data_IF_850735765994
#
_entry.id   IF_850735765994
#
_cell.length_a   1.000
_cell.length_b   1.000
_cell.length_c   1.000
_cell.angle_alpha   90.00
_cell.angle_beta   90.00
_cell.angle_gamma   90.00
#
_symmetry.space_group_name_H-M   'P 1'
#
loop_
_entity.id
_entity.type
_entity.pdbx_description
1 polymer ?
#
# COMPACT_ATOMS: atom_id res chain seq x y z
N UNK A 1 -2.22 -13.83 -7.89
CA UNK A 1 -2.86 -13.58 -6.90
C UNK A 1 -4.22 -12.53 -7.60
N UNK A 2 -4.95 -13.21 -6.77
CA UNK A 2 -5.81 -11.81 -7.03
C UNK A 2 -6.33 -10.62 -5.98
N UNK A 3 -6.63 -9.81 -5.96
CA UNK A 3 -6.81 -8.31 -4.95
C UNK A 3 -7.22 -8.66 -3.88
N UNK A 4 -6.78 -8.06 -2.85
CA UNK A 4 -7.50 -8.64 -1.64
C UNK A 4 -7.43 -7.30 -1.02
N UNK A 5 -8.08 -7.26 0.86
CA UNK A 5 -8.19 -6.09 1.37
C UNK A 5 -7.18 -7.20 2.88
N UNK A 6 -6.88 -5.62 3.74
CA UNK A 6 -6.42 -5.84 4.65
C UNK A 6 -6.69 -4.38 5.44
N UNK A 7 -6.45 -4.82 6.66
CA UNK A 7 -6.23 -3.48 7.78
C UNK A 7 -5.17 -3.19 8.29
N UNK A 8 -5.30 -2.30 8.53
CA UNK A 8 -4.05 -1.80 9.05
C UNK A 8 -4.35 -0.27 9.81
N UNK A 9 -3.83 -0.32 11.25
CA UNK A 9 -3.78 0.76 12.17
C UNK A 9 -3.03 2.12 11.51
N UNK A 10 -3.50 2.96 11.44
CA UNK A 10 -3.22 4.44 11.03
C UNK A 10 -3.97 5.46 12.11
N UNK A 11 -2.96 6.71 12.43
CA UNK A 11 -3.11 7.27 13.20
C UNK A 11 -4.08 7.08 14.44
N UNK A 12 -4.08 6.11 14.94
CA UNK A 12 -4.83 5.10 16.37
C UNK A 12 -6.33 4.86 15.23
N UNK A 13 -6.83 5.04 13.92
CA UNK A 13 -7.88 4.37 13.64
C UNK A 13 -7.91 3.04 12.48
N UNK A 14 -8.82 1.94 12.60
CA UNK A 14 -8.26 1.28 11.84
C UNK A 14 -8.95 1.75 10.48
N UNK A 15 -7.58 1.37 9.20
CA UNK A 15 -8.36 2.07 7.87
C UNK A 15 -7.92 0.12 6.84
N UNK A 16 -8.88 -0.16 5.94
CA UNK A 16 -8.74 -1.08 5.22
C UNK A 16 -8.64 -0.43 3.51
N UNK A 17 -7.54 -1.15 3.52
CA UNK A 17 -6.23 -1.08 2.16
C UNK A 17 -6.64 -1.91 1.11
N UNK A 18 -6.74 -1.89 -0.14
CA UNK A 18 -6.78 -2.69 -1.30
C UNK A 18 -5.41 -2.79 -1.65
N UNK A 19 -5.19 -4.27 -1.78
CA UNK A 19 -3.87 -4.78 -1.95
C UNK A 19 -3.76 -5.29 -3.44
N UNK A 20 -2.99 -4.95 -4.78
CA UNK A 20 -3.02 -5.53 -5.96
C UNK A 20 -2.48 -5.99 -5.81
N UNK A 21 -2.04 -7.68 -6.41
CA UNK A 21 -0.55 -7.75 -6.32
C UNK A 21 -0.29 -7.67 -8.06
N UNK A 22 0.81 -7.46 -8.34
CA UNK A 22 1.73 -7.14 -9.43
C UNK A 22 2.80 -8.23 -9.94
N UNK A 23 3.75 -8.27 -11.14
CA UNK A 23 3.91 -9.53 -11.31
C UNK A 23 5.73 -9.30 -10.16
N UNK A 24 6.16 -7.98 -9.78
CA UNK A 24 7.15 -8.15 -9.36
C UNK A 24 6.78 -6.95 -7.30
N UNK A 25 5.54 -6.65 -7.20
CA UNK A 25 5.51 -5.65 -6.30
C UNK A 25 3.92 -5.82 -6.28
N UNK A 26 3.56 -5.01 -5.25
CA UNK A 26 2.06 -4.83 -4.55
C UNK A 26 1.43 -3.76 -4.42
N UNK A 27 0.71 -3.35 -5.31
CA UNK A 27 -0.01 -2.10 -5.32
C UNK A 27 -0.94 -1.75 -4.01
N UNK A 28 -0.79 -0.61 -3.33
CA UNK A 28 -1.26 -0.58 -2.13
C UNK A 28 -3.01 0.90 -2.56
N UNK A 29 -3.99 0.37 -2.75
CA UNK A 29 -5.13 1.32 -3.07
C UNK A 29 -5.86 1.43 -1.56
N UNK A 30 -6.68 2.87 -1.41
CA UNK A 30 -7.03 3.25 -0.15
C UNK A 30 -8.57 4.11 -1.18
N UNK A 31 -9.97 3.21 -0.62
CA UNK A 31 -10.91 3.92 -0.92
C UNK A 31 -10.77 4.09 -2.62
N UNK A 32 -10.70 4.92 -3.63
CA UNK A 32 -11.00 5.32 -4.82
C UNK A 32 -9.62 5.30 -5.76
N UNK A 33 -8.40 5.59 -4.77
CA UNK A 33 -6.78 6.21 -5.06
C UNK A 33 -5.89 4.86 -4.59
N UNK A 34 -5.27 4.73 -5.55
CA UNK A 34 -3.97 4.04 -5.27
C UNK A 34 -2.99 5.09 -4.45
N UNK A 35 -2.75 4.47 -3.15
CA UNK A 35 -1.59 5.11 -2.73
C UNK A 35 -0.12 5.07 -2.57
N UNK A 36 0.41 4.38 -3.39
CA UNK A 36 1.40 4.04 -3.29
C UNK A 36 1.88 1.82 -4.04
N UNK A 37 3.00 2.05 -4.02
CA UNK A 37 3.50 0.50 -4.30
C UNK A 37 4.61 -0.20 -2.83
N UNK A 38 4.40 -1.38 -2.62
CA UNK A 38 5.51 -1.70 -1.53
C UNK A 38 6.12 -2.97 -2.44
N UNK A 39 7.65 -3.21 -2.44
CA UNK A 39 7.93 -4.53 -3.38
C UNK A 39 9.08 -4.73 -2.34
N UNK A 40 8.82 -6.44 -2.20
CA UNK A 40 10.08 -7.24 -1.36
C UNK A 40 10.82 -7.66 -2.00
N UNK A 41 12.20 -6.30 -1.59
CA UNK A 41 13.68 -6.79 -1.35
C UNK A 41 14.80 -7.95 -0.44
N UNK A 42 14.68 -8.71 -0.83
CA UNK A 42 15.38 -10.00 -0.26
C UNK A 42 14.68 -10.16 1.37
N UNK A 43 14.62 -9.81 2.41
CA UNK A 43 14.07 -9.87 3.66
C UNK A 43 13.07 -8.47 4.28
N UNK A 44 13.48 -7.26 3.28
CA UNK A 44 12.25 -6.04 3.79
C UNK A 44 11.77 -5.85 2.56
N UNK A 45 10.66 -4.78 3.04
CA UNK A 45 9.70 -4.27 2.31
C UNK A 45 9.94 -3.26 2.10
N UNK A 46 10.07 -2.42 0.86
CA UNK A 46 10.43 -0.92 0.22
C UNK A 46 8.88 -0.61 0.05
N UNK A 47 8.88 0.74 0.20
CA UNK A 47 7.98 1.61 -0.72
C UNK A 47 8.73 2.18 -2.03
N UNK A 48 7.95 1.77 -3.03
CA UNK A 48 8.35 2.05 -4.28
C UNK A 48 8.25 3.53 -4.69
N UNK A 49 9.56 4.37 -5.29
CA UNK A 49 8.99 5.91 -5.63
C UNK A 49 8.07 6.19 -7.00
N UNK A 50 7.04 6.80 -7.15
CA UNK A 50 6.27 6.86 -7.90
C UNK A 50 6.23 6.77 -9.16
N UNK A 51 7.64 7.13 -10.05
CA UNK A 51 8.00 7.16 -11.23
C UNK A 51 8.29 5.52 -11.62
N UNK A 52 8.40 4.83 -10.35
CA UNK A 52 8.57 2.62 -10.55
C UNK A 52 7.60 2.31 -10.56
N UNK A 53 6.26 3.08 -10.71
CA UNK A 53 5.12 2.33 -10.73
C UNK A 53 4.62 3.36 -12.13
N UNK A 54 3.66 2.00 -12.61
CA UNK A 54 3.40 2.15 -14.12
C UNK A 54 2.19 3.74 -14.22
N UNK A 55 2.52 4.05 -15.17
CA UNK A 55 2.53 5.66 -14.99
C UNK A 55 1.08 5.78 -15.60
N UNK A 56 0.03 6.72 -14.88
CA UNK A 56 -1.43 6.57 -15.38
C UNK A 56 -1.63 5.93 -14.05
N UNK A 57 -1.19 5.40 -12.57
CA UNK A 57 -2.14 5.32 -11.77
C UNK A 57 -1.79 5.79 -10.28
N UNK A 58 -1.03 6.36 -10.40
CA UNK A 58 -0.38 6.91 -9.70
C UNK A 58 -0.14 8.35 -9.33
N UNK A 59 -1.54 9.01 -8.97
CA UNK A 59 -1.19 10.29 -8.53
C UNK A 59 -0.31 10.67 -7.33
N UNK A 60 0.67 11.74 -7.58
CA UNK A 60 1.51 11.86 -6.33
C UNK A 60 1.68 11.33 -5.01
N UNK A 61 2.21 10.63 -4.41
CA UNK A 61 2.61 9.95 -2.96
C UNK A 61 2.02 10.71 -1.88
N UNK A 62 1.09 11.48 -1.66
CA UNK A 62 0.21 12.90 -1.10
C UNK A 62 -1.27 12.52 -0.87
N UNK A 63 -2.00 11.29 -1.36
CA UNK A 63 -3.13 11.45 -1.58
C UNK A 63 -4.19 11.69 -0.45
N UNK A 64 -4.36 12.87 -0.27
CA UNK A 64 -5.80 12.82 0.31
C UNK A 64 -6.86 12.17 0.34
N UNK A 65 -7.92 11.40 0.87
CA UNK A 65 -8.59 10.10 0.67
C UNK A 65 -9.47 11.04 0.46
N UNK A 66 -10.49 9.99 -0.10
CA UNK A 66 -12.02 10.86 -0.53
C UNK A 66 -12.85 11.65 1.12
N UNK A 67 -12.02 11.26 2.18
CA UNK A 67 -12.64 11.86 3.21
C UNK A 67 -11.66 13.38 3.70
N UNK A 68 -10.85 13.56 3.22
CA UNK A 68 -9.91 14.60 3.57
C UNK A 68 -8.54 13.84 4.70
N UNK A 69 -8.50 12.55 4.93
CA UNK A 69 -7.30 12.48 5.19
C UNK A 69 -6.02 12.07 5.00
N UNK A 70 -5.37 12.75 5.31
CA UNK A 70 -4.12 12.23 4.51
C UNK A 70 -3.36 10.98 4.83
N UNK A 71 -2.99 10.01 4.78
CA UNK A 71 -2.42 8.83 4.73
C UNK A 71 -1.22 8.81 3.96
N UNK A 72 -0.20 8.51 4.93
CA UNK A 72 1.31 8.65 4.72
C UNK A 72 1.42 7.27 5.13
N UNK A 73 2.21 6.46 4.13
CA UNK A 73 3.04 5.31 4.27
C UNK A 73 4.23 5.47 4.10
N UNK A 74 4.31 5.88 6.09
CA UNK A 74 5.33 5.33 7.03
C UNK A 74 6.24 3.81 7.16
N UNK A 75 7.43 3.96 7.82
CA UNK A 75 8.04 2.81 7.93
C UNK A 75 6.96 1.70 8.78
N UNK A 76 5.92 2.24 9.94
CA UNK A 76 5.10 1.34 10.22
C UNK A 76 4.06 1.31 9.64
N UNK A 77 3.26 1.93 8.92
CA UNK A 77 2.11 1.26 8.29
C UNK A 77 3.08 0.40 7.31
N UNK A 78 4.26 0.27 6.37
CA UNK A 78 4.59 -0.46 5.45
C UNK A 78 4.81 -1.61 6.69
N UNK A 79 5.54 -1.83 7.55
CA UNK A 79 5.68 -3.00 8.43
C UNK A 79 4.57 -3.76 8.81
N UNK A 80 3.34 -3.23 8.96
CA UNK A 80 2.28 -4.01 9.09
C UNK A 80 1.39 -4.45 8.02
N UNK A 81 1.39 -3.60 6.71
CA UNK A 81 1.11 -4.16 5.25
C UNK A 81 1.43 -5.58 4.86
N UNK A 82 3.18 -4.97 4.68
CA UNK A 82 4.24 -6.55 4.43
C UNK A 82 3.73 -7.44 5.45
N UNK A 83 3.34 -7.67 7.23
CA UNK A 83 3.23 -8.51 7.65
C UNK A 83 1.81 -9.11 7.50
N UNK A 84 0.83 -7.87 6.86
CA UNK A 84 -0.94 -8.87 6.29
C UNK A 84 -0.29 -9.22 4.93
N UNK A 85 0.25 -9.51 4.31
CA UNK A 85 0.69 -9.45 3.08
C UNK A 85 1.12 -11.10 3.10
N UNK A 86 2.31 -10.75 3.64
CA UNK A 86 2.97 -12.16 4.04
C UNK A 86 2.05 -13.12 5.02
N UNK A 87 0.82 -12.70 5.41
CA UNK A 87 0.16 -13.44 6.47
C UNK A 87 -1.09 -14.17 5.31
N UNK A 88 -1.51 -13.56 4.31
CA UNK A 88 -2.32 -14.01 3.07
C UNK A 88 -1.57 -14.97 1.74
N UNK A 89 0.23 -15.15 2.09
CA UNK A 89 0.65 -15.41 0.84
C UNK A 89 1.42 -16.86 1.52
N UNK A 90 0.64 -17.62 2.98
CA UNK A 90 1.47 -18.49 3.28
C UNK A 90 0.00 -19.43 3.20
#
# INVERSE_FOLDING_TARGET
MEAFNIEIMHGGEAINLTIIPKEDYFKIAFAEGILGAIKKEGADWFLMEPENIEPGEVSACDKLSPEGKHIVLGAAEINQIAGEIENQLK
#
